data_IF_022281764152
#
_entry.id   IF_022281764152
#
_cell.length_a   1.000
_cell.length_b   1.000
_cell.length_c   1.000
_cell.angle_alpha   90.00
_cell.angle_beta   90.00
_cell.angle_gamma   90.00
#
_symmetry.space_group_name_H-M   'P 1'
#
loop_
_entity.id
_entity.type
_entity.pdbx_description
1 polymer ?
#
# COMPACT_ATOMS: atom_id res chain seq x y z
N UNK A 1 18.14 -14.03 -78.49
CA UNK A 1 18.53 -13.69 -76.73
C UNK A 1 17.98 -13.65 -76.30
N UNK A 2 16.68 -14.74 -75.53
CA UNK A 2 15.60 -14.41 -74.89
C UNK A 2 16.17 -14.38 -73.25
N UNK A 3 16.41 -13.32 -72.48
CA UNK A 3 16.75 -13.06 -71.27
C UNK A 3 15.91 -13.54 -70.41
N UNK A 4 16.03 -14.84 -69.73
CA UNK A 4 15.18 -15.58 -68.92
C UNK A 4 14.87 -14.25 -67.71
N UNK A 5 13.47 -14.10 -67.67
CA UNK A 5 13.00 -13.05 -66.04
C UNK A 5 12.99 -14.15 -65.21
N UNK A 6 14.22 -14.20 -64.34
CA UNK A 6 14.14 -14.43 -62.73
C UNK A 6 13.02 -14.32 -62.64
N UNK A 7 12.19 -14.81 -61.95
CA UNK A 7 10.84 -14.41 -60.86
C UNK A 7 11.14 -14.83 -59.07
N UNK A 8 11.82 -13.36 -58.98
CA UNK A 8 12.04 -13.79 -57.27
C UNK A 8 10.91 -13.51 -56.66
N UNK A 9 9.41 -13.66 -57.13
CA UNK A 9 8.70 -13.78 -56.64
C UNK A 9 8.02 -14.72 -55.37
N UNK A 10 8.27 -15.89 -55.55
CA UNK A 10 7.87 -16.88 -55.06
C UNK A 10 8.41 -16.73 -53.44
N UNK A 11 9.46 -16.41 -53.13
CA UNK A 11 9.98 -17.03 -51.93
C UNK A 11 9.85 -15.45 -51.31
N UNK A 12 9.69 -14.17 -51.56
CA UNK A 12 9.84 -13.04 -51.67
C UNK A 12 8.16 -13.11 -50.56
N UNK A 13 7.08 -13.63 -51.75
CA UNK A 13 5.82 -13.88 -51.42
C UNK A 13 5.46 -14.93 -50.09
N UNK A 14 6.12 -16.16 -50.26
CA UNK A 14 6.51 -16.84 -48.57
C UNK A 14 7.23 -16.41 -47.73
N UNK A 15 7.95 -15.99 -47.52
CA UNK A 15 8.65 -14.99 -46.55
C UNK A 15 7.48 -13.68 -45.66
N UNK A 16 7.09 -12.85 -46.64
CA UNK A 16 6.15 -11.79 -46.48
C UNK A 16 4.96 -12.25 -45.79
N UNK A 17 4.33 -13.71 -46.13
CA UNK A 17 2.77 -14.52 -46.07
C UNK A 17 3.78 -14.75 -44.32
N UNK A 18 4.59 -15.48 -44.05
CA UNK A 18 5.12 -15.82 -42.82
C UNK A 18 5.48 -15.10 -41.77
N UNK A 19 6.15 -13.46 -41.92
CA UNK A 19 6.44 -12.73 -41.50
C UNK A 19 4.82 -12.36 -40.94
N UNK A 20 4.11 -11.62 -41.83
CA UNK A 20 2.69 -11.51 -42.02
C UNK A 20 1.85 -12.44 -40.50
N UNK A 21 2.33 -13.49 -40.62
CA UNK A 21 1.28 -14.99 -39.86
C UNK A 21 1.89 -14.86 -38.25
N UNK A 22 3.18 -14.68 -38.19
CA UNK A 22 4.28 -14.12 -37.17
C UNK A 22 3.28 -12.88 -36.07
N UNK A 23 3.27 -12.02 -36.93
CA UNK A 23 2.98 -10.80 -36.65
C UNK A 23 1.37 -10.77 -35.98
N UNK A 24 0.64 -11.45 -36.48
CA UNK A 24 -0.82 -11.55 -36.36
C UNK A 24 -1.26 -12.54 -34.98
N UNK A 25 -0.13 -13.67 -34.97
CA UNK A 25 0.23 -14.65 -34.18
C UNK A 25 0.18 -13.65 -32.59
N UNK A 26 1.87 -12.45 -32.82
CA UNK A 26 2.26 -11.97 -32.05
C UNK A 26 1.54 -11.19 -31.14
N UNK A 27 0.67 -10.44 -32.32
CA UNK A 27 -0.51 -9.24 -31.35
C UNK A 27 -1.40 -10.41 -30.94
N UNK A 28 -1.99 -11.02 -31.43
CA UNK A 28 -3.06 -11.98 -30.88
C UNK A 28 -2.71 -12.60 -29.47
N UNK A 29 -1.51 -13.06 -29.38
CA UNK A 29 -1.23 -13.63 -28.14
C UNK A 29 -1.18 -12.15 -27.33
N UNK A 30 -0.45 -10.99 -27.36
CA UNK A 30 -0.61 -9.91 -26.71
C UNK A 30 -1.53 -9.30 -26.20
N UNK A 31 -2.82 -9.75 -27.09
CA UNK A 31 -4.27 -9.25 -26.85
C UNK A 31 -4.75 -10.24 -26.15
N UNK A 32 -4.35 -11.80 -26.11
CA UNK A 32 -5.12 -12.56 -24.99
C UNK A 32 -3.87 -11.89 -23.49
N UNK A 33 -3.08 -11.78 -23.59
CA UNK A 33 -2.32 -11.43 -21.72
C UNK A 33 -2.84 -10.50 -21.49
N UNK A 34 -3.22 -9.01 -22.43
CA UNK A 34 -3.68 -8.30 -22.21
C UNK A 34 -5.26 -8.24 -21.52
N UNK A 35 -5.80 -9.09 -21.78
CA UNK A 35 -7.07 -9.50 -21.47
C UNK A 35 -7.07 -10.49 -20.31
N UNK A 36 -6.13 -11.05 -19.90
CA UNK A 36 -5.91 -12.24 -18.93
C UNK A 36 -5.82 -11.01 -17.86
N UNK A 37 -4.75 -9.97 -17.99
CA UNK A 37 -4.28 -9.02 -16.60
C UNK A 37 -5.49 -8.35 -16.69
N UNK A 38 -6.66 -7.64 -17.53
CA UNK A 38 -7.72 -6.97 -17.12
C UNK A 38 -8.53 -7.93 -16.24
N UNK A 39 -9.09 -9.07 -16.65
CA UNK A 39 -9.67 -9.93 -15.63
C UNK A 39 -8.92 -10.10 -14.42
N UNK A 40 -7.67 -10.61 -13.90
CA UNK A 40 -7.32 -10.69 -12.56
C UNK A 40 -7.34 -9.05 -12.63
N UNK A 41 -6.99 -7.86 -12.51
CA UNK A 41 -7.29 -6.90 -12.07
C UNK A 41 -8.61 -6.51 -11.46
N UNK A 42 -9.91 -6.83 -12.09
CA UNK A 42 -11.48 -7.07 -12.21
C UNK A 42 -11.79 -7.84 -10.53
N UNK A 43 -10.98 -9.20 -10.67
CA UNK A 43 -11.25 -9.50 -9.77
C UNK A 43 -10.72 -9.23 -8.42
N UNK A 44 -9.88 -8.75 -8.19
CA UNK A 44 -9.14 -7.88 -7.42
C UNK A 44 -10.54 -6.97 -6.71
N UNK A 45 -10.36 -5.83 -7.60
CA UNK A 45 -11.14 -4.92 -7.72
C UNK A 45 -12.96 -5.36 -6.90
N UNK A 46 -13.89 -6.42 -7.37
CA UNK A 46 -14.55 -7.19 -6.47
C UNK A 46 -14.44 -7.48 -5.76
N UNK A 47 -13.29 -8.04 -5.51
CA UNK A 47 -12.99 -8.44 -4.19
C UNK A 47 -12.99 -7.55 -2.73
N UNK A 48 -12.10 -6.64 -3.15
CA UNK A 48 -12.04 -5.16 -2.32
C UNK A 48 -13.50 -4.08 -2.17
N UNK A 49 -14.28 -4.55 -3.03
CA UNK A 49 -15.59 -3.73 -3.41
C UNK A 49 -16.51 -4.30 -2.14
N UNK A 50 -16.48 -6.09 -2.40
CA UNK A 50 -16.96 -6.79 -1.52
C UNK A 50 -16.40 -6.15 0.25
N UNK A 51 -15.24 -6.67 0.22
CA UNK A 51 -14.88 -6.37 1.54
C UNK A 51 -15.14 -5.24 1.83
N UNK A 52 -15.02 -3.51 1.62
CA UNK A 52 -15.75 -2.20 1.51
C UNK A 52 -17.12 -2.33 2.04
N UNK A 53 -18.00 -3.55 1.07
CA UNK A 53 -19.46 -3.00 2.02
C UNK A 53 -19.71 -4.08 2.62
N UNK A 54 -19.24 -4.83 2.96
CA UNK A 54 -19.33 -5.79 4.53
C UNK A 54 -19.49 -4.85 5.60
N UNK A 55 -19.89 -5.57 6.41
CA UNK A 55 -20.32 -4.85 7.54
C UNK A 55 -19.10 -4.74 8.69
N UNK A 56 -18.80 -4.01 9.42
CA UNK A 56 -17.36 -4.09 9.99
C UNK A 56 -17.36 -4.75 11.24
N UNK A 57 -15.88 -5.31 11.42
CA UNK A 57 -15.40 -6.56 12.26
C UNK A 57 -15.63 -5.90 13.34
N UNK A 58 -15.90 -6.10 14.37
CA UNK A 58 -15.51 -6.15 16.25
C UNK A 58 -14.67 -7.10 17.20
N UNK A 59 -13.54 -7.24 16.76
CA UNK A 59 -12.78 -8.37 16.78
C UNK A 59 -12.76 -8.28 18.51
N UNK A 60 -13.37 -9.54 19.25
CA UNK A 60 -13.32 -9.36 20.49
C UNK A 60 -11.58 -9.97 20.65
N UNK A 61 -11.20 -10.35 21.58
CA UNK A 61 -10.03 -10.67 22.23
C UNK A 61 -9.05 -11.61 21.39
N UNK A 62 -9.28 -12.30 20.41
CA UNK A 62 -9.29 -13.62 19.71
C UNK A 62 -7.81 -12.72 18.43
N UNK A 63 -7.03 -13.63 18.35
CA UNK A 63 -6.40 -13.64 17.32
C UNK A 63 -6.76 -13.63 15.45
N UNK A 64 -6.74 -12.73 15.18
CA UNK A 64 -7.76 -12.49 13.87
C UNK A 64 -7.16 -13.68 13.05
N UNK A 65 -7.44 -14.34 11.63
CA UNK A 65 -6.37 -14.60 11.04
C UNK A 65 -7.08 -13.16 9.79
N UNK A 66 -5.75 -13.27 9.59
CA UNK A 66 -5.58 -11.48 8.80
C UNK A 66 -5.79 -11.81 7.61
N UNK A 67 -5.25 -12.90 6.82
CA UNK A 67 -4.36 -13.22 5.33
C UNK A 67 -6.23 -12.66 4.60
N UNK A 68 -7.26 -12.69 4.77
CA UNK A 68 -8.81 -12.80 4.53
C UNK A 68 -9.51 -11.25 4.77
N UNK A 69 -8.40 -10.61 5.35
CA UNK A 69 -9.12 -9.37 6.31
C UNK A 69 -8.84 -7.53 5.56
N UNK A 70 -7.56 -8.27 4.55
CA UNK A 70 -7.68 -6.68 3.87
C UNK A 70 -9.31 -6.18 3.12
N UNK A 71 -9.01 -4.39 3.62
CA UNK A 71 -10.09 -3.98 2.60
C UNK A 71 -11.36 -3.88 3.92
N UNK A 72 -11.19 -4.58 4.93
CA UNK A 72 -12.64 -4.72 6.00
C UNK A 72 -12.86 -3.68 6.69
N UNK A 73 -13.51 -3.38 7.28
CA UNK A 73 -13.94 -1.80 8.02
C UNK A 73 -14.28 -2.33 9.53
N UNK A 74 -13.38 -2.31 10.05
CA UNK A 74 -13.14 -2.61 12.00
C UNK A 74 -13.56 -1.34 12.72
N UNK A 75 -14.42 -1.76 13.66
CA UNK A 75 -14.73 -0.68 14.96
C UNK A 75 -13.97 -1.91 16.53
N UNK A 76 -13.37 -0.61 16.82
CA UNK A 76 -12.69 -1.42 18.21
C UNK A 76 -12.53 0.37 19.05
N UNK A 77 -12.72 -0.40 20.43
CA UNK A 77 -12.47 0.47 21.93
C UNK A 77 -11.07 0.11 22.06
N UNK A 78 -10.31 1.36 22.70
CA UNK A 78 -9.74 1.40 23.02
C UNK A 78 -8.76 2.78 23.44
N UNK A 79 -7.54 2.63 23.39
CA UNK A 79 -6.36 3.70 23.55
C UNK A 79 -5.86 4.18 22.68
N UNK A 80 -5.07 5.00 21.51
CA UNK A 80 -4.03 5.75 21.41
C UNK A 80 -2.64 5.23 22.57
N UNK A 81 -1.64 5.06 21.68
CA UNK A 81 -0.41 4.97 22.94
C UNK A 81 0.53 6.30 22.30
N UNK A 82 0.70 7.48 23.12
CA UNK A 82 1.14 7.87 23.11
C UNK A 82 2.80 8.24 22.38
N UNK A 83 3.44 7.21 23.07
CA UNK A 83 4.77 6.74 23.03
C UNK A 83 5.08 5.85 21.70
N UNK A 84 3.72 5.38 21.47
CA UNK A 84 3.82 4.73 19.48
C UNK A 84 3.35 5.65 18.71
N UNK A 85 4.53 7.06 18.44
CA UNK A 85 4.10 7.65 17.29
C UNK A 85 4.71 7.93 16.65
N UNK A 86 5.07 7.59 15.32
CA UNK A 86 6.22 7.11 14.31
C UNK A 86 5.75 8.44 12.96
N UNK A 87 6.33 9.16 12.29
CA UNK A 87 6.10 9.61 10.77
C UNK A 87 6.96 8.67 9.73
N UNK A 88 6.31 8.75 8.58
CA UNK A 88 7.20 8.10 7.87
C UNK A 88 7.32 9.04 6.60
N UNK A 89 8.28 9.25 6.43
CA UNK A 89 8.46 10.54 5.60
C UNK A 89 8.40 10.15 3.93
N UNK A 90 8.35 10.66 2.88
CA UNK A 90 8.93 10.70 1.24
C UNK A 90 7.63 10.58 0.87
N UNK A 91 6.61 11.44 1.49
CA UNK A 91 5.01 11.28 1.27
C UNK A 91 4.62 12.65 0.51
N UNK A 92 3.69 13.00 -0.07
CA UNK A 92 3.37 14.28 -0.99
C UNK A 92 1.66 14.03 -0.93
N UNK A 93 1.34 15.14 -0.85
CA UNK A 93 -0.30 15.66 -0.85
C UNK A 93 -0.31 16.91 -1.77
N UNK A 94 -1.19 16.26 -3.48
CA UNK A 94 -1.16 17.17 -4.53
C UNK A 94 0.24 18.09 -4.71
N UNK A 95 1.61 17.23 -5.01
CA UNK A 95 2.92 17.83 -5.07
C UNK A 95 3.59 18.57 -4.03
N UNK A 96 2.39 18.74 -2.72
CA UNK A 96 3.45 19.47 -1.72
C UNK A 96 4.01 18.09 -0.52
N UNK A 97 5.47 18.45 -0.33
CA UNK A 97 6.03 17.79 0.53
C UNK A 97 5.22 17.06 2.22
N UNK A 98 5.09 15.97 2.34
CA UNK A 98 4.48 15.40 3.41
C UNK A 98 4.90 14.61 4.21
N UNK A 99 4.79 13.99 5.34
CA UNK A 99 4.59 12.93 6.40
C UNK A 99 3.48 12.12 6.32
N UNK A 100 3.53 10.61 7.10
CA UNK A 100 2.00 9.60 6.95
C UNK A 100 2.43 9.65 8.99
N UNK A 101 1.27 9.95 9.40
CA UNK A 101 1.59 9.54 10.65
C UNK A 101 1.25 7.94 11.01
N UNK A 102 1.79 7.36 11.52
CA UNK A 102 1.38 6.08 12.24
C UNK A 102 1.18 6.11 14.11
N UNK A 103 0.11 5.81 14.33
CA UNK A 103 0.54 5.76 15.70
C UNK A 103 0.04 4.46 16.23
N UNK A 104 0.55 3.83 17.12
CA UNK A 104 -0.12 2.59 17.97
C UNK A 104 -1.47 2.79 18.57
N UNK A 105 -2.37 1.80 17.83
CA UNK A 105 -3.56 1.73 19.18
C UNK A 105 -3.98 0.53 20.06
N UNK A 106 -4.19 0.69 21.53
CA UNK A 106 -4.53 -0.32 22.21
C UNK A 106 -5.92 -0.72 22.52
N UNK A 107 -6.71 -1.96 21.53
CA UNK A 107 -7.93 -2.66 21.78
C UNK A 107 -8.04 -2.60 23.31
N UNK A 108 -9.14 -2.47 23.80
CA UNK A 108 -9.38 -3.04 25.10
C UNK A 108 -9.38 -4.47 25.44
N UNK A 109 -8.75 -5.04 26.31
CA UNK A 109 -8.06 -6.40 26.97
C UNK A 109 -7.19 -7.32 25.36
N UNK A 110 -6.36 -6.27 24.70
CA UNK A 110 -5.74 -6.64 23.87
C UNK A 110 -4.08 -6.63 24.59
N UNK A 111 -3.34 -7.74 24.51
CA UNK A 111 -1.97 -7.57 24.99
C UNK A 111 -1.05 -6.98 23.65
N UNK A 112 -1.55 -6.01 22.65
CA UNK A 112 -0.90 -5.90 21.63
C UNK A 112 -1.46 -4.36 21.21
N UNK A 113 -0.36 -4.46 19.74
CA UNK A 113 -1.09 -2.73 19.13
C UNK A 113 -1.13 -3.21 18.01
N UNK A 114 -2.15 -2.25 17.66
CA UNK A 114 -2.37 -1.99 16.32
C UNK A 114 -1.91 -0.34 15.67
N UNK A 115 -1.39 -0.62 14.77
CA UNK A 115 -0.76 0.47 13.82
C UNK A 115 -1.57 1.38 13.43
N UNK A 116 -1.82 2.23 13.66
CA UNK A 116 -2.91 3.59 12.78
C UNK A 116 -2.73 4.37 12.02
N UNK A 117 -3.10 4.08 11.01
CA UNK A 117 -2.83 5.53 10.04
C UNK A 117 -3.22 6.25 9.63
N UNK A 118 -3.22 7.59 10.39
CA UNK A 118 -3.85 8.92 10.79
C UNK A 118 -3.99 9.56 9.97
N UNK A 119 -3.34 9.47 8.79
CA UNK A 119 -3.66 10.27 7.66
C UNK A 119 -2.39 10.89 7.81
N UNK A 120 -1.89 12.60 6.26
CA UNK A 120 -0.77 12.94 5.90
C UNK A 120 -0.90 14.54 6.84
N UNK A 121 0.73 14.63 7.34
CA UNK A 121 0.84 16.03 7.59
C UNK A 121 1.62 16.50 6.73
N UNK A 122 1.35 17.65 6.10
CA UNK A 122 2.00 18.74 5.39
C UNK A 122 3.36 19.11 6.24
N UNK A 123 4.52 19.27 5.23
CA UNK A 123 6.12 19.76 6.03
C UNK A 123 5.44 21.11 5.90
N UNK A 124 6.31 21.76 6.36
CA UNK A 124 5.91 23.45 6.33
C UNK A 124 7.22 23.85 5.10
N UNK A 125 6.65 24.80 4.06
CA UNK A 125 7.37 25.00 3.26
C UNK A 125 8.85 25.76 3.45
N UNK A 126 8.74 26.48 4.03
CA UNK A 126 9.60 27.54 5.30
C UNK A 126 10.92 26.50 5.77
N UNK A 127 10.44 25.28 5.99
CA UNK A 127 11.26 24.50 7.02
C UNK A 127 11.15 23.06 6.89
N UNK A 128 11.21 22.40 4.76
CA UNK A 128 10.92 21.27 4.44
C UNK A 128 11.48 20.05 5.34
N UNK A 129 12.28 20.37 6.06
CA UNK A 129 14.07 19.28 6.62
C UNK A 129 12.64 18.75 8.15
N UNK A 130 11.91 19.70 8.72
CA UNK A 130 11.68 19.64 10.21
C UNK A 130 10.24 19.33 10.14
N UNK A 131 10.43 17.82 11.19
CA UNK A 131 9.10 17.39 11.07
C UNK A 131 7.94 18.14 11.65
N UNK A 132 6.54 18.28 10.79
CA UNK A 132 5.56 18.83 11.44
C UNK A 132 4.96 18.50 12.89
N UNK A 133 4.86 19.03 13.60
CA UNK A 133 3.75 18.72 14.97
C UNK A 133 2.28 18.88 14.64
N UNK A 134 1.92 17.65 15.18
CA UNK A 134 0.81 17.11 15.02
C UNK A 134 0.01 18.27 16.01
N UNK A 135 -1.54 18.59 15.22
CA UNK A 135 -2.14 19.84 15.49
C UNK A 135 -2.70 18.97 17.41
N UNK A 136 -2.88 20.26 18.14
CA UNK A 136 -3.41 20.09 19.68
C UNK A 136 -4.70 19.23 19.50
N UNK A 137 -5.75 19.34 18.57
CA UNK A 137 -6.61 18.46 18.85
C UNK A 137 -6.89 17.37 17.78
N UNK A 138 -5.72 17.09 17.34
CA UNK A 138 -5.63 15.80 16.69
C UNK A 138 -4.74 14.82 17.86
N UNK A 139 -4.02 15.34 18.81
CA UNK A 139 -3.32 14.74 20.01
C UNK A 139 -4.23 14.16 20.88
N UNK A 140 -4.28 12.59 20.50
CA UNK A 140 -5.09 11.96 21.82
C UNK A 140 -4.38 11.41 23.03
N UNK A 141 -4.54 11.65 24.21
CA UNK A 141 -4.37 11.51 25.40
C UNK A 141 -3.85 9.80 25.28
N UNK A 142 -3.45 9.14 26.30
CA UNK A 142 -3.12 7.56 26.60
C UNK A 142 -4.00 7.31 27.00
N UNK A 143 -4.61 8.62 27.86
CA UNK A 143 -5.84 8.33 29.09
C UNK A 143 -7.38 7.91 28.53
N UNK A 144 -7.77 8.20 27.47
CA UNK A 144 -9.04 8.50 26.43
C UNK A 144 -9.07 7.11 25.79
N UNK A 145 -10.24 6.81 26.46
CA UNK A 145 -10.83 5.79 25.42
C UNK A 145 -12.08 5.63 24.37
N UNK A 146 -11.50 5.67 23.36
CA UNK A 146 -11.91 6.11 21.82
C UNK A 146 -11.95 4.72 21.19
N UNK A 147 -13.39 5.12 20.40
CA UNK A 147 -13.54 4.05 19.32
C UNK A 147 -12.98 4.49 18.61
N UNK A 148 -11.89 3.06 17.70
CA UNK A 148 -11.42 3.31 16.34
C UNK A 148 -12.26 2.78 15.34
N UNK A 149 -12.59 3.44 14.57
CA UNK A 149 -13.19 2.92 12.91
C UNK A 149 -12.55 3.27 11.78
N UNK A 150 -12.17 2.02 11.07
CA UNK A 150 -10.68 2.53 10.33
C UNK A 150 -11.07 1.20 9.01
N UNK A 151 -10.29 0.96 8.12
CA UNK A 151 -10.40 0.10 7.20
C UNK A 151 -8.98 -0.68 7.47
N UNK A 152 -8.80 -1.79 7.21
CA UNK A 152 -7.58 -2.93 7.19
C UNK A 152 -6.73 -2.40 6.31
N UNK A 153 -5.65 -2.28 5.80
CA UNK A 153 -4.57 -2.36 4.94
C UNK A 153 -4.64 -3.53 4.41
N UNK A 154 -4.61 -3.81 3.48
CA UNK A 154 -3.70 -5.06 2.82
C UNK A 154 -2.50 -5.21 2.92
N UNK A 155 -1.68 -6.34 2.95
CA UNK A 155 -0.12 -6.54 3.13
C UNK A 155 0.55 -5.86 2.41
N UNK A 156 0.16 -6.35 0.93
CA UNK A 156 1.08 -5.51 -0.02
C UNK A 156 1.22 -3.65 0.33
N UNK A 157 -0.05 -3.38 1.08
CA UNK A 157 0.64 -1.60 0.89
C UNK A 157 1.07 -1.69 2.40
N UNK A 158 1.73 -2.63 2.67
CA UNK A 158 2.64 -2.52 4.16
C UNK A 158 4.15 -2.92 3.91
N UNK A 159 4.21 -3.78 2.44
CA UNK A 159 5.29 -4.35 2.39
C UNK A 159 6.28 -3.16 1.25
N UNK A 160 7.21 -2.58 1.82
CA UNK A 160 8.52 -1.62 0.85
C UNK A 160 8.89 -3.33 0.23
N UNK A 161 8.96 -4.37 -0.16
CA UNK A 161 9.49 -5.76 -0.33
C UNK A 161 9.54 -5.48 -2.33
N UNK A 162 8.53 -4.88 -2.04
CA UNK A 162 7.68 -4.98 -3.47
C UNK A 162 8.60 -3.74 -4.90
N UNK A 163 8.69 -2.92 -3.62
CA UNK A 163 9.60 -1.83 -4.31
C UNK A 163 11.01 -1.96 -4.00
N UNK A 164 11.30 -2.93 -3.17
CA UNK A 164 13.07 -2.83 -3.23
C UNK A 164 13.13 -3.22 -4.12
N UNK A 165 12.65 -4.47 -4.54
CA UNK A 165 13.04 -5.60 -5.38
C UNK A 165 12.83 -5.42 -6.65
N UNK A 166 12.25 -3.81 -7.12
CA UNK A 166 12.22 -3.27 -8.40
C UNK A 166 13.36 -2.27 -8.09
N UNK A 167 13.82 -1.55 -7.29
CA UNK A 167 15.05 -0.60 -7.57
C UNK A 167 16.34 -0.81 -6.75
N UNK A 168 15.70 -1.84 -6.02
CA UNK A 168 17.49 -2.55 -5.39
C UNK A 168 17.92 -1.46 -4.18
N UNK A 169 16.37 -0.73 -3.30
CA UNK A 169 16.48 -0.32 -2.17
C UNK A 169 17.11 -0.94 -1.24
N UNK A 170 18.22 -0.30 -0.42
CA UNK A 170 18.65 -1.37 0.77
C UNK A 170 17.63 -1.81 1.57
N UNK A 171 17.97 -2.89 2.79
CA UNK A 171 17.03 -3.74 3.96
C UNK A 171 17.47 -3.04 4.83
N UNK A 172 17.66 -1.44 5.01
CA UNK A 172 17.62 -1.02 6.10
C UNK A 172 16.32 0.25 6.07
N UNK A 173 15.69 0.50 6.69
CA UNK A 173 14.41 1.66 7.07
C UNK A 173 15.54 2.54 7.17
N UNK A 174 15.62 3.49 7.56
CA UNK A 174 16.15 4.76 7.49
C UNK A 174 15.10 5.51 8.59
N UNK A 175 15.94 5.65 10.32
CA UNK A 175 15.29 6.15 11.44
C UNK A 175 16.21 7.27 11.62
N UNK A 176 15.71 8.41 11.91
CA UNK A 176 15.84 9.61 12.39
C UNK A 176 14.82 10.00 13.13
N UNK A 177 15.44 10.94 14.81
CA UNK A 177 14.75 11.50 15.05
C UNK A 177 14.89 13.04 15.00
N UNK A 178 13.52 13.71 15.12
CA UNK A 178 13.69 15.18 14.93
C UNK A 178 12.29 16.14 15.46
N UNK A 179 12.61 16.34 15.87
CA UNK A 179 12.27 17.56 17.29
C UNK A 179 11.75 16.74 18.06
N UNK A 180 12.28 15.33 18.79
CA UNK A 180 11.30 14.39 19.71
C UNK A 180 10.73 13.30 19.18
N UNK A 181 9.97 13.70 17.78
CA UNK A 181 9.65 12.48 16.86
C UNK A 181 10.64 11.88 15.74
N UNK A 182 9.85 10.21 15.88
CA UNK A 182 10.78 9.24 14.96
C UNK A 182 10.41 9.35 13.72
N UNK A 183 11.39 9.37 12.50
CA UNK A 183 10.81 9.56 11.46
C UNK A 183 11.19 8.64 10.77
N UNK A 184 10.62 7.81 9.74
CA UNK A 184 11.00 6.65 8.98
C UNK A 184 11.08 6.90 7.68
N UNK A 185 11.40 6.06 6.98
CA UNK A 185 11.85 6.01 5.59
C UNK A 185 10.27 5.62 4.73
N UNK A 186 10.12 4.25 6.09
CA UNK A 186 8.91 3.36 5.31
C UNK A 186 8.28 2.66 6.48
N UNK A 187 7.44 2.09 6.44
CA UNK A 187 6.87 1.36 7.61
C UNK A 187 7.17 -0.02 7.59
N UNK A 188 7.53 -0.61 8.41
CA UNK A 188 7.69 -2.04 9.06
C UNK A 188 6.64 -2.26 10.52
N UNK A 189 5.51 -3.44 10.58
CA UNK A 189 5.34 -3.73 11.86
C UNK A 189 6.35 -4.67 12.78
N UNK A 190 7.49 -5.41 12.10
CA UNK A 190 8.48 -5.87 12.95
C UNK A 190 9.19 -4.51 13.57
N UNK A 191 9.70 -4.06 12.63
CA UNK A 191 10.44 -2.89 13.10
C UNK A 191 10.10 -1.62 13.86
N UNK A 192 8.67 -1.60 14.07
CA UNK A 192 7.71 -0.97 14.90
C UNK A 192 7.61 -1.72 16.38
N UNK A 193 7.52 -3.08 16.38
CA UNK A 193 7.57 -3.59 17.51
C UNK A 193 8.85 -3.84 18.01
N UNK A 194 9.99 -4.02 17.33
CA UNK A 194 11.19 -4.03 18.25
C UNK A 194 11.56 -2.33 18.55
N UNK A 195 11.17 -1.50 17.79
CA UNK A 195 10.74 0.10 18.67
C UNK A 195 10.46 -0.03 19.46
N UNK A 196 9.15 -0.48 19.75
CA UNK A 196 8.29 -0.30 21.32
C UNK A 196 9.06 -1.45 22.32
N UNK A 197 9.32 -2.47 21.95
CA UNK A 197 9.62 -3.27 22.86
C UNK A 197 7.80 -4.16 23.31
N UNK A 198 7.31 -4.17 22.50
CA UNK A 198 5.92 -4.67 22.54
C UNK A 198 5.39 -5.46 21.54
N UNK A 199 4.26 -6.36 22.08
CA UNK A 199 3.65 -7.18 20.77
C UNK A 199 2.78 -6.17 19.50
N UNK A 200 3.05 -6.36 18.62
CA UNK A 200 2.02 -5.53 17.34
C UNK A 200 1.30 -6.20 16.37
N UNK A 201 0.57 -6.16 16.04
CA UNK A 201 -0.80 -6.52 15.20
C UNK A 201 0.35 -6.91 13.26
N UNK A 202 0.28 -8.00 12.90
CA UNK A 202 1.01 -7.71 11.39
C UNK A 202 -0.32 -7.06 10.48
N UNK A 203 -1.26 -6.48 10.96
CA UNK A 203 -1.82 -5.50 9.89
C UNK A 203 -2.04 -4.09 10.06
N UNK A 204 -2.21 -3.04 9.55
CA UNK A 204 -2.80 -1.34 9.77
C UNK A 204 -3.64 -1.51 9.35
N UNK A 205 -4.29 -0.28 10.41
CA UNK A 205 -6.02 0.14 10.10
C UNK A 205 -5.22 1.62 9.47
N UNK A 206 -6.07 2.20 8.44
CA UNK A 206 -6.34 3.57 7.86
C UNK A 206 -7.72 4.02 8.28
N UNK A 207 -7.43 4.90 9.01
CA UNK A 207 -8.64 6.06 9.78
C UNK A 207 -9.39 6.96 8.27
N UNK A 208 -8.76 7.30 6.88
CA UNK A 208 -9.19 7.35 6.02
C UNK A 208 -10.05 6.75 5.21
N UNK A 209 -10.94 6.83 4.46
CA UNK A 209 -11.55 5.69 3.54
C UNK A 209 -10.65 5.50 2.39
N UNK A 210 -10.14 4.06 1.84
CA UNK A 210 -9.63 3.55 1.28
C UNK A 210 -10.70 4.15 -0.34
N UNK A 211 -9.51 5.49 -0.75
CA UNK A 211 -9.87 5.35 -2.30
C UNK A 211 -10.47 3.91 -3.21
N UNK A 212 -11.50 4.12 -3.90
CA UNK A 212 -11.83 3.38 -4.59
C UNK A 212 -10.49 4.23 -6.21
N UNK A 213 -9.99 2.82 -5.97
CA UNK A 213 -9.47 3.32 -7.48
C UNK A 213 -10.44 3.05 -8.88
N UNK A 214 -11.16 3.51 -8.79
CA UNK A 214 -11.50 3.66 -10.28
C UNK A 214 -10.94 3.78 -11.65
N UNK A 215 -10.59 2.13 -12.48
CA UNK A 215 -9.78 1.83 -13.44
C UNK A 215 -10.44 2.64 -14.20
N UNK A 216 -9.75 3.62 -14.66
CA UNK A 216 -9.78 4.43 -16.06
C UNK A 216 -9.32 4.08 -17.21
#
# INVERSE_FOLDING_TARGET
MVKAVNSPGKTKLVLTLLLGGVLVWLTFSLGQWQTGRAAEKQTLFDAQARALAASPISPGNAQIDLDNLSYRKIELQGRFDAKALIYIDNRQVNGRPAVQVVQGFRPEGAGFLIPVDRGLLLRNPADPRRAPVMPDDATVSDEQVTGLKGTILPRFAQSAELRGVLLGAADSIYKEEQNGFQVWSNFSAEEFEKHLGQPVSNFVVTLQPVAQTTAR
#
